data_IF_511764778209
#
_entry.id   IF_511764778209
#
_cell.length_a   1.000
_cell.length_b   1.000
_cell.length_c   1.000
_cell.angle_alpha   90.00
_cell.angle_beta   90.00
_cell.angle_gamma   90.00
#
_symmetry.space_group_name_H-M   'P 1'
#
loop_
_entity.id
_entity.type
_entity.pdbx_description
1 polymer ?
#
# COMPACT_ATOMS: atom_id res chain seq x y z
N UNK A 1 48.86 31.24 8.71
CA UNK A 1 47.41 31.39 8.80
C UNK A 1 46.88 31.79 7.65
N UNK A 2 47.07 32.33 6.78
CA UNK A 2 46.47 32.48 5.16
C UNK A 2 46.08 30.93 4.58
N UNK A 3 47.04 29.71 4.58
CA UNK A 3 46.78 28.49 4.73
C UNK A 3 45.90 27.68 5.07
N UNK A 4 45.81 27.73 6.19
CA UNK A 4 44.85 27.24 7.43
C UNK A 4 43.11 27.95 6.80
N UNK A 5 43.02 29.08 6.94
CA UNK A 5 41.97 29.25 6.41
C UNK A 5 41.43 28.96 5.10
N UNK A 6 42.23 28.80 3.88
CA UNK A 6 42.43 28.56 2.81
C UNK A 6 41.71 26.39 2.62
N UNK A 7 42.55 26.05 3.23
CA UNK A 7 41.77 24.44 3.98
C UNK A 7 40.40 24.27 4.70
N UNK A 8 40.46 25.43 5.50
CA UNK A 8 39.08 25.58 6.45
C UNK A 8 38.24 25.90 5.73
N UNK A 9 38.02 26.87 4.51
CA UNK A 9 36.94 27.14 3.18
C UNK A 9 37.13 26.01 2.80
N UNK A 10 37.99 25.48 2.21
CA UNK A 10 38.22 24.07 1.06
C UNK A 10 36.71 23.34 2.21
N UNK A 11 37.05 22.55 3.25
CA UNK A 11 36.58 22.02 4.09
C UNK A 11 35.41 22.17 4.26
N UNK A 12 34.62 23.46 4.63
CA UNK A 12 33.45 24.07 4.76
C UNK A 12 32.99 23.40 3.62
N UNK A 13 33.26 23.82 2.11
CA UNK A 13 31.96 23.78 1.27
C UNK A 13 32.42 22.08 0.54
N UNK A 14 32.98 21.48 1.04
CA UNK A 14 33.07 20.13 0.46
C UNK A 14 32.21 19.58 1.54
N UNK A 15 31.89 19.77 2.81
CA UNK A 15 30.97 19.70 3.50
C UNK A 15 29.00 20.24 3.05
N UNK A 16 29.45 21.33 2.96
CA UNK A 16 28.15 22.19 2.13
C UNK A 16 27.60 21.30 0.68
N UNK A 17 28.82 20.39 0.20
CA UNK A 17 28.36 19.72 -1.65
C UNK A 17 27.89 17.97 -1.15
N UNK A 18 27.38 17.85 -0.08
CA UNK A 18 26.76 16.17 0.17
C UNK A 18 25.53 16.91 0.56
N UNK A 19 24.57 17.31 0.75
CA UNK A 19 23.11 17.73 0.50
C UNK A 19 22.61 16.97 -0.79
N UNK A 20 22.42 15.51 -0.35
CA UNK A 20 21.74 14.68 -1.39
C UNK A 20 20.66 15.28 -1.72
N UNK A 21 20.87 15.88 -2.77
CA UNK A 21 18.67 16.40 -3.32
C UNK A 21 17.80 15.65 -3.10
N UNK A 22 17.26 14.86 -2.40
CA UNK A 22 16.12 13.89 -2.38
C UNK A 22 15.34 14.49 -3.23
N UNK A 23 15.13 13.91 -4.77
CA UNK A 23 14.23 14.23 -5.38
C UNK A 23 12.98 13.82 -5.14
N UNK A 24 12.30 14.79 -4.86
CA UNK A 24 10.62 14.30 -4.49
C UNK A 24 10.21 13.67 -5.10
N UNK A 25 9.71 12.43 -5.33
CA UNK A 25 9.21 11.28 -5.80
C UNK A 25 8.06 12.22 -6.32
N UNK A 26 7.58 12.72 -7.21
CA UNK A 26 6.43 12.98 -8.28
C UNK A 26 5.32 11.72 -7.99
N UNK A 27 4.40 12.04 -7.25
CA UNK A 27 3.22 11.40 -7.50
C UNK A 27 3.03 11.17 -8.56
N UNK A 28 2.66 9.86 -9.06
CA UNK A 28 2.40 9.23 -10.77
C UNK A 28 1.87 10.00 -11.45
N UNK A 29 0.53 10.19 -11.15
CA UNK A 29 -0.63 11.04 -10.99
C UNK A 29 -0.66 12.35 -10.48
N UNK A 30 -1.00 13.05 -11.39
CA UNK A 30 -1.39 14.55 -11.27
C UNK A 30 -2.98 15.42 -12.08
N UNK A 31 -3.27 16.20 -11.35
CA UNK A 31 -4.38 16.34 -12.27
C UNK A 31 -4.23 18.33 -13.45
N UNK A 32 -4.40 17.92 -14.69
CA UNK A 32 -4.29 18.91 -15.78
C UNK A 32 -5.74 19.35 -15.93
N UNK A 33 -6.48 20.58 -15.51
CA UNK A 33 -8.06 20.66 -15.78
C UNK A 33 -8.63 19.60 -15.20
N UNK A 34 -9.76 18.64 -15.45
CA UNK A 34 -10.58 18.03 -15.42
C UNK A 34 -9.93 16.43 -16.08
N UNK A 35 -8.45 16.35 -16.29
CA UNK A 35 -8.10 15.10 -16.51
C UNK A 35 -6.94 14.82 -15.71
N UNK A 36 -6.72 13.37 -15.72
CA UNK A 36 -5.91 12.63 -14.58
C UNK A 36 -4.95 12.48 -15.28
N UNK A 37 -2.97 12.96 -14.80
CA UNK A 37 -2.07 12.79 -15.96
C UNK A 37 -1.00 12.20 -15.41
N UNK A 38 -0.68 11.50 -16.07
CA UNK A 38 1.05 10.86 -15.85
C UNK A 38 2.20 11.97 -15.61
N UNK A 39 3.37 11.41 -14.80
CA UNK A 39 4.54 12.57 -14.85
C UNK A 39 5.05 13.30 -16.10
N UNK A 40 4.13 12.67 -17.22
CA UNK A 40 4.92 13.29 -18.95
C UNK A 40 4.03 14.01 -19.23
N UNK A 41 2.72 14.31 -18.29
CA UNK A 41 1.36 14.84 -18.52
C UNK A 41 0.64 14.64 -19.88
N UNK A 42 0.92 13.17 -20.01
CA UNK A 42 -0.14 12.06 -20.92
C UNK A 42 -1.45 11.84 -19.99
N UNK A 43 -2.77 12.16 -20.34
CA UNK A 43 -4.03 11.78 -19.93
C UNK A 43 -3.94 10.12 -19.79
N UNK A 44 -4.26 10.05 -18.62
CA UNK A 44 -4.77 8.86 -17.78
C UNK A 44 -6.02 8.24 -17.85
N UNK A 45 -6.69 7.49 -18.30
CA UNK A 45 -8.00 7.01 -17.62
C UNK A 45 -8.06 5.36 -16.65
N UNK A 46 -8.95 5.98 -15.63
CA UNK A 46 -8.63 5.21 -14.70
C UNK A 46 -9.90 4.05 -14.95
N UNK A 47 -9.18 2.56 -15.66
CA UNK A 47 -10.37 1.42 -15.47
C UNK A 47 -9.97 0.61 -14.51
N UNK A 48 -10.93 0.82 -13.52
CA UNK A 48 -10.97 0.40 -11.88
C UNK A 48 -11.94 -0.96 -11.49
N UNK A 49 -11.42 -1.81 -10.88
CA UNK A 49 -11.93 -2.55 -10.09
C UNK A 49 -12.53 -1.62 -8.59
N UNK A 50 -13.48 -2.43 -8.36
CA UNK A 50 -13.74 -2.33 -6.90
C UNK A 50 -13.20 -3.41 -5.96
N UNK A 51 -12.24 -3.82 -5.23
CA UNK A 51 -12.10 -4.74 -4.17
C UNK A 51 -12.95 -4.76 -2.89
N UNK A 52 -13.61 -5.63 -2.25
CA UNK A 52 -14.29 -4.74 -0.88
C UNK A 52 -12.95 -5.38 0.31
N UNK A 53 -13.25 -4.29 1.37
CA UNK A 53 -13.07 -5.25 2.27
C UNK A 53 -13.12 -4.05 3.53
N UNK A 54 -13.83 -3.27 3.31
CA UNK A 54 -14.87 -2.86 4.18
C UNK A 54 -15.98 -3.42 5.21
N UNK A 55 -15.96 -4.67 5.22
CA UNK A 55 -16.81 -5.54 5.78
C UNK A 55 -16.32 -5.39 7.18
N UNK A 56 -16.93 -6.49 8.36
CA UNK A 56 -16.36 -6.43 9.79
C UNK A 56 -15.13 -7.20 9.60
N UNK A 57 -14.55 -8.45 9.11
CA UNK A 57 -13.55 -8.75 9.75
C UNK A 57 -12.22 -8.13 8.90
N UNK A 58 -12.26 -6.53 7.98
CA UNK A 58 -11.31 -6.14 7.71
C UNK A 58 -10.47 -6.29 6.71
N UNK A 59 -11.17 -7.53 6.07
CA UNK A 59 -10.03 -8.10 4.83
C UNK A 59 -10.75 -7.66 3.73
N UNK A 60 -9.76 -8.42 2.89
CA UNK A 60 -10.10 -8.33 1.61
C UNK A 60 -10.64 -9.35 1.02
N UNK A 61 -12.13 -9.25 0.02
CA UNK A 61 -12.88 -11.00 -0.24
C UNK A 61 -11.94 -11.36 -0.71
N UNK A 62 -12.26 -12.60 -0.87
CA UNK A 62 -11.94 -13.82 -1.74
C UNK A 62 -10.17 -14.15 -1.59
N UNK A 63 -9.87 -13.72 -0.44
CA UNK A 63 -8.56 -14.00 0.15
C UNK A 63 -8.53 -15.53 0.92
N UNK A 64 -9.88 -15.54 0.89
CA UNK A 64 -10.11 -17.36 1.49
C UNK A 64 -9.82 -18.33 0.22
N UNK A 65 -10.08 -18.15 -1.19
CA UNK A 65 -10.03 -18.72 -2.32
C UNK A 65 -9.29 -18.74 -3.01
N UNK A 66 -8.29 -17.58 -2.79
CA UNK A 66 -6.74 -17.11 -4.04
C UNK A 66 -6.04 -16.94 -3.05
N UNK A 67 -4.71 -16.98 -3.73
CA UNK A 67 -3.19 -15.69 -3.37
C UNK A 67 -3.72 -14.69 -3.92
N UNK A 68 -3.47 -13.48 -3.09
CA UNK A 68 -3.51 -12.09 -3.20
C UNK A 68 -2.78 -11.88 -4.26
N UNK A 69 -1.93 -12.35 -4.65
CA UNK A 69 -0.96 -11.79 -5.74
C UNK A 69 -1.59 -12.68 -7.29
N UNK A 70 -2.65 -13.90 -7.17
CA UNK A 70 -3.24 -14.62 -8.08
C UNK A 70 -4.25 -13.52 -8.97
N UNK A 71 -5.03 -12.90 -8.00
CA UNK A 71 -6.25 -12.16 -7.76
C UNK A 71 -5.67 -11.27 -8.54
N UNK A 72 -4.54 -10.01 -7.74
CA UNK A 72 -3.96 -9.20 -9.06
C UNK A 72 -3.42 -9.34 -9.97
N UNK A 73 -3.07 -10.52 -10.60
CA UNK A 73 -2.56 -10.82 -11.97
C UNK A 73 -3.84 -11.15 -12.68
N UNK A 74 -5.29 -11.69 -12.33
CA UNK A 74 -6.00 -11.84 -13.08
C UNK A 74 -6.81 -10.22 -13.13
N UNK A 75 -7.00 -9.36 -12.01
CA UNK A 75 -7.51 -8.16 -12.18
C UNK A 75 -6.54 -7.32 -13.55
N UNK A 76 -4.71 -7.05 -14.07
CA UNK A 76 -4.51 -6.96 -14.53
C UNK A 76 -3.84 -7.37 -15.51
N UNK A 77 -4.68 -8.69 -15.84
CA UNK A 77 -4.73 -9.33 -17.43
C UNK A 77 -6.23 -9.08 -17.93
N UNK A 78 -7.50 -8.91 -17.49
CA UNK A 78 -8.25 -7.84 -17.45
C UNK A 78 -8.34 -7.20 -18.22
N UNK A 79 -7.10 -6.24 -18.09
CA UNK A 79 -6.95 -4.88 -18.57
C UNK A 79 -7.41 -3.79 -17.87
N UNK A 80 -7.26 -4.15 -16.75
CA UNK A 80 -7.98 -3.03 -15.35
C UNK A 80 -6.58 -2.23 -14.93
N UNK A 81 -6.61 -0.74 -14.51
CA UNK A 81 -5.37 -0.17 -14.35
C UNK A 81 -5.33 0.46 -12.83
N UNK A 82 -6.65 -0.02 -12.25
CA UNK A 82 -6.82 0.41 -10.77
C UNK A 82 -7.35 0.10 -10.16
N UNK A 83 -7.20 -0.23 -8.60
CA UNK A 83 -8.42 -0.80 -7.86
C UNK A 83 -8.36 0.05 -6.74
N UNK A 84 -9.95 0.16 -6.75
CA UNK A 84 -10.71 0.61 -5.40
C UNK A 84 -10.19 0.30 -4.59
N UNK A 85 -9.74 0.47 -3.46
CA UNK A 85 -9.95 -0.76 -2.28
C UNK A 85 -10.93 -0.18 -1.38
N UNK A 86 -11.72 -0.68 -0.78
CA UNK A 86 -12.80 -0.02 0.28
C UNK A 86 -12.22 -0.41 1.81
N UNK A 87 -12.59 0.28 2.79
CA UNK A 87 -11.66 0.10 4.19
C UNK A 87 -12.98 0.91 4.80
N UNK A 88 -13.04 0.23 6.27
CA UNK A 88 -14.05 0.48 7.07
C UNK A 88 -13.22 2.03 8.39
N UNK A 89 -14.07 2.37 8.78
CA UNK A 89 -13.44 3.15 9.62
C UNK A 89 -13.28 3.37 10.89
N UNK A 90 -13.89 2.31 11.30
CA UNK A 90 -13.53 1.76 12.93
C UNK A 90 -12.20 0.91 13.15
N UNK A 91 -11.52 0.77 12.00
CA UNK A 91 -10.08 0.07 11.85
C UNK A 91 -8.94 0.99 12.37
N UNK A 92 -9.82 2.47 12.13
CA UNK A 92 -8.71 3.62 12.74
C UNK A 92 -9.26 4.05 13.88
N UNK A 93 -10.22 4.30 13.52
CA UNK A 93 -10.99 5.21 15.27
C UNK A 93 -11.33 4.31 16.34
N UNK A 94 -11.41 3.07 16.47
CA UNK A 94 -11.44 1.71 17.38
C UNK A 94 -10.56 1.08 17.90
N UNK A 95 -9.58 1.63 19.05
CA UNK A 95 -8.62 1.27 19.44
C UNK A 95 -8.71 -0.27 19.66
N UNK A 96 -9.44 -0.70 20.03
CA UNK A 96 -10.14 -2.60 19.71
C UNK A 96 -9.41 -3.17 18.81
N UNK A 97 -9.23 -2.54 17.73
CA UNK A 97 -8.86 -2.90 16.37
C UNK A 97 -7.59 -2.76 15.60
N UNK A 98 -6.86 -2.14 16.56
CA UNK A 98 -5.26 -1.56 16.87
C UNK A 98 -4.18 -3.03 16.60
N UNK A 99 -4.49 -3.92 17.61
CA UNK A 99 -4.22 -5.30 17.58
C UNK A 99 -4.69 -5.95 17.10
N UNK A 100 -5.94 -6.51 16.58
CA UNK A 100 -6.64 -7.14 16.02
C UNK A 100 -5.81 -7.90 14.94
N UNK A 101 -5.39 -8.83 15.14
CA UNK A 101 -4.69 -10.01 14.00
C UNK A 101 -5.95 -10.66 12.81
N UNK A 102 -5.76 -10.62 11.70
CA UNK A 102 -6.71 -11.39 10.64
C UNK A 102 -7.14 -13.00 11.38
N UNK A 103 -6.72 -13.61 12.34
CA UNK A 103 -7.09 -14.77 12.82
C UNK A 103 -7.94 -14.93 13.90
N UNK A 104 -7.45 -13.94 15.09
CA UNK A 104 -8.28 -13.55 16.00
C UNK A 104 -9.96 -12.72 15.49
N UNK A 105 -9.60 -11.86 13.95
CA UNK A 105 -11.15 -11.35 14.16
C UNK A 105 -11.45 -12.35 13.06
N UNK A 106 -11.29 -13.10 12.53
CA UNK A 106 -11.93 -14.29 11.95
C UNK A 106 -12.34 -15.12 13.03
N UNK A 107 -11.50 -15.44 14.02
CA UNK A 107 -12.05 -16.18 14.81
C UNK A 107 -13.41 -15.70 15.99
N UNK A 108 -13.68 -14.38 16.13
CA UNK A 108 -14.14 -14.01 17.16
C UNK A 108 -15.31 -13.49 16.01
N UNK A 109 -15.54 -13.80 14.82
CA UNK A 109 -16.45 -13.95 13.98
C UNK A 109 -16.86 -15.01 13.82
N UNK A 110 -16.73 -16.46 14.36
CA UNK A 110 -17.18 -17.82 13.72
C UNK A 110 -16.67 -17.91 11.97
N UNK A 111 -15.99 -17.46 11.81
CA UNK A 111 -15.39 -17.39 10.08
C UNK A 111 -14.40 -18.35 10.17
N UNK A 112 -14.96 -19.89 10.26
CA UNK A 112 -13.60 -21.19 10.32
C UNK A 112 -13.42 -21.70 8.79
N UNK A 113 -14.09 -21.38 8.41
CA UNK A 113 -13.78 -22.01 6.76
C UNK A 113 -12.84 -20.75 5.89
N UNK A 114 -13.28 -19.20 6.01
CA UNK A 114 -12.47 -18.46 5.70
C UNK A 114 -11.17 -18.56 6.30
N UNK A 115 -10.78 -18.83 7.90
CA UNK A 115 -9.65 -19.02 8.35
C UNK A 115 -9.08 -19.79 7.67
N UNK A 116 -9.73 -20.94 7.27
CA UNK A 116 -8.98 -22.22 7.03
C UNK A 116 -8.07 -21.85 5.38
N UNK A 117 -9.51 -21.53 4.39
CA UNK A 117 -9.03 -20.91 2.90
C UNK A 117 -7.53 -19.88 3.48
N UNK A 118 -8.12 -18.92 4.04
CA UNK A 118 -6.44 -17.97 4.16
C UNK A 118 -5.43 -18.55 4.32
N UNK A 119 -5.56 -19.30 5.64
CA UNK A 119 -4.33 -20.47 5.85
C UNK A 119 -3.81 -21.04 4.58
N UNK A 120 -4.55 -21.59 3.97
CA UNK A 120 -4.03 -22.30 2.60
C UNK A 120 -3.36 -21.37 1.68
N UNK A 121 -4.04 -20.03 0.56
CA UNK A 121 -3.95 -19.34 -0.05
C UNK A 121 -2.74 -18.60 0.34
N UNK A 122 -3.17 -17.70 1.38
CA UNK A 122 -2.64 -16.33 2.11
C UNK A 122 -1.88 -16.42 3.70
N UNK A 123 -0.97 -17.75 3.72
CA UNK A 123 -0.69 -18.02 4.98
C UNK A 123 0.00 -16.89 5.69
N UNK A 124 1.22 -16.09 5.47
CA UNK A 124 1.57 -14.74 5.60
C UNK A 124 0.88 -13.91 6.00
N UNK A 125 -0.62 -13.46 6.02
CA UNK A 125 -1.39 -12.39 6.60
C UNK A 125 -2.20 -12.98 8.05
N UNK A 126 -2.10 -14.06 8.47
CA UNK A 126 -2.64 -14.67 9.30
C UNK A 126 -2.48 -14.00 10.94
N UNK A 127 -1.41 -13.47 10.84
CA UNK A 127 -0.43 -13.01 11.96
C UNK A 127 -0.27 -11.42 12.16
N UNK A 128 -0.31 -10.88 10.94
CA UNK A 128 -0.66 -9.33 10.53
C UNK A 128 -1.60 -9.17 11.51
N UNK A 129 -2.06 -7.66 12.15
CA UNK A 129 -2.66 -6.70 12.15
C UNK A 129 -3.76 -6.31 11.34
N UNK A 130 -5.13 -6.38 11.74
CA UNK A 130 -5.67 -5.58 10.22
C UNK A 130 -5.40 -4.92 9.80
N UNK A 131 -4.68 -3.80 10.08
CA UNK A 131 -4.29 -2.70 9.17
C UNK A 131 -3.12 -3.12 8.54
N UNK A 132 -2.32 -4.10 8.94
CA UNK A 132 -1.07 -4.59 8.33
C UNK A 132 -1.72 -5.48 7.40
N UNK A 133 -2.96 -6.35 7.48
CA UNK A 133 -3.48 -6.95 6.29
C UNK A 133 -4.07 -6.00 5.20
N UNK A 134 -4.28 -4.95 5.26
CA UNK A 134 -5.32 -4.37 4.37
C UNK A 134 -3.99 -3.20 4.03
N UNK A 135 -2.76 -2.99 4.16
CA UNK A 135 -1.75 -2.67 3.44
C UNK A 135 -1.09 -3.68 2.57
N UNK A 136 -1.02 -4.53 3.22
CA UNK A 136 -0.58 -6.07 1.88
C UNK A 136 -1.26 -6.14 1.01
N UNK A 137 -2.68 -5.73 0.79
CA UNK A 137 -3.41 -5.93 -0.13
C UNK A 137 -3.48 -4.64 -1.01
N UNK A 138 -2.86 -3.36 -0.75
CA UNK A 138 -2.49 -2.23 -1.55
C UNK A 138 -1.10 -2.35 -2.18
N UNK A 139 -0.04 -3.01 -1.41
CA UNK A 139 1.27 -3.01 -1.39
C UNK A 139 1.34 -4.62 -3.04
N UNK A 140 0.26 -5.31 -2.86
CA UNK A 140 0.42 -6.33 -4.35
C UNK A 140 0.18 -5.25 -5.43
N UNK A 141 -0.50 -4.11 -5.54
CA UNK A 141 -0.80 -3.61 -6.82
C UNK A 141 0.44 -2.92 -7.13
N UNK A 142 1.19 -2.40 -6.41
CA UNK A 142 2.32 -1.54 -6.45
C UNK A 142 3.93 -2.55 -6.52
N UNK A 143 3.30 -3.78 -7.48
CA UNK A 143 4.23 -4.79 -7.69
C UNK A 143 4.62 -4.88 -9.08
#
# INVERSE_FOLDING_TARGET
MRILMAWLVALVTALFCQHEFEQAVGLPLSTASRWIVDERGRRVKLACVNWASHLEPVLAEGLGNRPMGAIAGEVAAMGFNCVRLTWPTFLVTHSSFSCLTVTQSLQRLNLTESLTGVRVHNPSILDLTLIDALKASLLIFSS
#
